data_IF_944246672656
#
_entry.id   IF_944246672656
#
_cell.length_a   1.000
_cell.length_b   1.000
_cell.length_c   1.000
_cell.angle_alpha   90.00
_cell.angle_beta   90.00
_cell.angle_gamma   90.00
#
_symmetry.space_group_name_H-M   'P 1'
#
loop_
_entity.id
_entity.type
_entity.pdbx_description
1 polymer ?
#
# COMPACT_ATOMS: atom_id res chain seq x y z
N UNK A 1 2.25 -25.11 8.41
CA UNK A 1 3.07 -25.51 7.20
C UNK A 1 3.44 -24.00 6.46
N UNK A 2 4.50 -23.44 6.51
CA UNK A 2 4.99 -22.47 5.87
C UNK A 2 5.88 -22.62 4.69
N UNK A 3 5.38 -22.59 3.46
CA UNK A 3 6.35 -22.42 2.16
C UNK A 3 6.46 -21.25 1.95
N UNK A 4 7.58 -20.77 2.54
CA UNK A 4 8.43 -19.59 1.06
C UNK A 4 9.28 -18.47 1.91
N UNK A 5 10.44 -18.72 1.71
CA UNK A 5 11.24 -17.66 1.32
C UNK A 5 12.87 -18.19 1.03
N UNK A 6 12.75 -18.75 -0.08
CA UNK A 6 14.02 -18.98 -0.74
C UNK A 6 15.00 -17.98 -0.62
N UNK A 7 15.58 -17.41 0.03
CA UNK A 7 17.10 -16.86 -0.26
C UNK A 7 17.36 -16.55 1.05
N UNK A 8 18.16 -17.63 1.34
CA UNK A 8 18.91 -18.24 2.54
C UNK A 8 20.36 -17.44 2.77
N UNK A 9 20.69 -16.50 1.37
CA UNK A 9 22.62 -16.34 1.78
C UNK A 9 22.42 -14.85 1.01
N UNK A 10 22.79 -14.52 2.15
CA UNK A 10 23.36 -13.14 2.03
C UNK A 10 24.65 -12.58 1.87
N UNK A 11 25.63 -11.83 0.69
CA UNK A 11 27.22 -11.71 0.76
C UNK A 11 27.34 -10.87 1.44
N UNK A 12 28.90 -11.13 2.06
CA UNK A 12 29.38 -9.66 2.79
C UNK A 12 30.60 -9.23 1.42
N UNK A 13 31.13 -7.45 1.73
CA UNK A 13 31.40 -6.79 0.34
C UNK A 13 32.89 -6.59 1.49
N UNK A 14 34.04 -6.76 0.88
CA UNK A 14 34.95 -5.88 1.45
C UNK A 14 35.28 -4.65 0.70
N UNK A 15 35.18 -3.35 1.66
CA UNK A 15 35.37 -2.21 1.39
C UNK A 15 36.99 -1.94 0.47
N UNK A 16 37.77 -3.23 0.66
CA UNK A 16 38.64 -2.71 -0.57
C UNK A 16 38.33 -3.89 -1.87
N UNK A 17 38.45 -3.67 -2.62
CA UNK A 17 38.45 -4.31 -3.90
C UNK A 17 36.80 -4.81 -4.81
N UNK A 18 36.02 -5.09 -4.08
CA UNK A 18 34.49 -5.33 -4.30
C UNK A 18 34.43 -6.80 -4.88
N UNK A 19 35.24 -7.32 -4.25
CA UNK A 19 35.20 -9.02 -4.34
C UNK A 19 34.42 -9.68 -3.30
N UNK A 20 33.63 -10.43 -3.46
CA UNK A 20 32.48 -11.25 -2.65
C UNK A 20 33.62 -12.46 -1.82
N UNK A 21 33.43 -11.91 -0.61
CA UNK A 21 34.83 -12.73 -0.12
C UNK A 21 34.19 -14.12 0.78
N UNK A 22 32.71 -14.18 1.04
CA UNK A 22 32.61 -15.51 2.04
C UNK A 22 30.71 -15.73 1.84
N UNK A 23 30.28 -16.71 2.03
CA UNK A 23 28.77 -16.94 1.91
C UNK A 23 28.50 -16.76 3.66
N UNK A 24 27.90 -15.46 3.91
CA UNK A 24 27.70 -16.10 5.23
C UNK A 24 26.37 -16.11 6.01
N UNK A 25 25.99 -17.17 6.47
CA UNK A 25 24.48 -17.44 7.20
C UNK A 25 23.88 -16.13 7.55
N UNK A 26 22.45 -16.28 7.16
CA UNK A 26 21.55 -15.11 7.21
C UNK A 26 21.07 -14.71 8.62
N UNK A 27 21.37 -15.41 10.06
CA UNK A 27 21.66 -15.75 11.22
C UNK A 27 22.27 -15.41 11.42
N UNK A 28 23.85 -15.17 11.17
CA UNK A 28 25.24 -14.81 12.14
C UNK A 28 24.93 -13.71 11.42
N UNK A 29 25.12 -12.79 10.56
CA UNK A 29 24.72 -11.80 9.51
C UNK A 29 23.92 -10.52 10.74
N UNK A 30 23.04 -11.40 10.81
CA UNK A 30 21.76 -10.57 11.66
C UNK A 30 22.02 -10.17 13.40
N UNK A 31 23.06 -11.39 13.61
CA UNK A 31 23.42 -11.18 14.87
C UNK A 31 24.23 -9.99 15.08
N UNK A 32 25.62 -10.26 14.03
CA UNK A 32 26.85 -9.25 13.88
C UNK A 32 25.99 -7.53 13.88
N UNK A 33 25.03 -7.68 13.12
CA UNK A 33 24.55 -6.47 12.40
C UNK A 33 23.84 -6.19 14.21
N UNK A 34 22.91 -6.89 14.69
CA UNK A 34 22.44 -6.32 16.06
C UNK A 34 23.59 -6.05 17.16
N UNK A 35 24.75 -6.91 17.18
CA UNK A 35 26.07 -6.20 17.72
C UNK A 35 26.73 -4.81 17.44
N UNK A 36 26.75 -5.05 15.90
CA UNK A 36 27.10 -3.28 15.99
C UNK A 36 26.36 -2.11 16.26
N UNK A 37 24.93 -2.78 15.87
CA UNK A 37 23.70 -1.00 16.22
C UNK A 37 23.82 -1.27 17.75
N UNK A 38 24.14 -2.01 18.15
CA UNK A 38 24.57 -1.97 20.10
C UNK A 38 25.66 -1.40 20.31
N UNK A 39 26.56 -1.17 19.76
CA UNK A 39 27.84 -0.84 20.36
C UNK A 39 28.00 0.63 19.75
N UNK A 40 26.94 1.03 18.74
CA UNK A 40 27.11 2.30 18.67
C UNK A 40 25.87 3.49 19.03
N UNK A 41 25.55 2.27 20.21
CA UNK A 41 24.37 3.07 21.38
C UNK A 41 22.61 3.25 20.89
N UNK A 42 22.40 1.96 19.91
CA UNK A 42 21.16 2.09 19.53
C UNK A 42 20.33 0.93 19.96
N UNK A 43 19.41 0.81 20.29
CA UNK A 43 18.49 -0.50 20.91
C UNK A 43 16.74 -0.47 20.50
N UNK A 44 16.53 -1.48 20.05
CA UNK A 44 15.21 -2.02 19.93
C UNK A 44 14.17 -2.31 21.04
N UNK A 45 13.17 -1.39 20.95
CA UNK A 45 11.68 -1.03 21.57
C UNK A 45 11.19 -2.59 21.78
N UNK A 46 9.75 -2.80 22.78
CA UNK A 46 8.98 -4.60 22.58
C UNK A 46 8.86 -4.43 20.70
N UNK A 47 8.89 -3.46 20.33
CA UNK A 47 7.93 -3.26 19.11
C UNK A 47 8.74 -4.06 17.72
N UNK A 48 10.15 -3.95 18.24
CA UNK A 48 10.96 -4.12 17.08
C UNK A 48 11.82 -2.93 16.49
N UNK A 49 11.73 -1.18 17.11
CA UNK A 49 12.08 -0.28 16.46
C UNK A 49 13.29 -0.02 16.90
N UNK A 50 13.78 0.41 16.33
CA UNK A 50 15.38 1.16 16.35
C UNK A 50 15.45 2.57 17.02
N UNK A 51 16.11 2.70 18.46
CA UNK A 51 16.35 4.05 19.19
C UNK A 51 17.73 4.22 19.19
N UNK A 52 18.01 5.83 19.13
CA UNK A 52 19.37 6.02 19.54
C UNK A 52 19.32 6.23 21.25
N UNK A 53 20.46 6.22 21.98
CA UNK A 53 20.91 6.49 23.35
C UNK A 53 20.29 7.67 23.92
N UNK A 54 19.42 8.78 22.90
CA UNK A 54 19.00 9.84 23.88
C UNK A 54 16.93 9.15 23.96
N UNK A 55 17.02 8.47 23.02
CA UNK A 55 15.64 7.35 23.14
C UNK A 55 14.94 8.09 21.83
N UNK A 56 15.30 9.03 20.97
CA UNK A 56 14.27 9.03 20.00
C UNK A 56 14.77 7.84 18.56
N UNK A 57 13.61 7.99 17.61
CA UNK A 57 13.97 6.68 16.36
C UNK A 57 14.97 7.60 15.87
N UNK A 58 15.54 6.34 15.70
CA UNK A 58 16.73 5.95 14.49
C UNK A 58 15.77 5.24 13.01
N UNK A 59 16.61 6.07 12.19
CA UNK A 59 16.01 5.58 10.75
C UNK A 59 16.63 4.65 10.04
N UNK A 60 15.71 3.97 9.67
CA UNK A 60 16.41 2.50 8.35
C UNK A 60 17.82 3.10 8.00
N UNK A 61 17.90 4.40 7.15
CA UNK A 61 19.23 5.18 6.51
C UNK A 61 20.66 4.66 7.89
N UNK A 62 19.77 5.56 8.82
CA UNK A 62 21.35 5.53 10.23
C UNK A 62 21.51 4.11 10.31
N UNK A 63 20.63 2.91 10.73
CA UNK A 63 20.77 1.71 10.70
C UNK A 63 21.33 0.88 9.75
N UNK A 64 22.23 1.72 8.60
CA UNK A 64 22.25 1.02 7.35
C UNK A 64 21.19 -0.42 6.53
N UNK A 65 19.48 -0.12 7.26
CA UNK A 65 18.77 -0.78 6.45
C UNK A 65 18.47 -0.21 5.19
N UNK A 66 17.63 -0.79 4.45
CA UNK A 66 17.07 -0.35 3.07
C UNK A 66 15.66 0.46 3.88
N UNK A 67 15.61 1.64 2.97
CA UNK A 67 14.27 2.37 3.29
C UNK A 67 13.20 2.03 2.59
N UNK A 68 12.17 1.50 3.83
CA UNK A 68 10.96 0.88 2.48
C UNK A 68 10.49 1.83 1.77
N UNK A 69 10.48 1.26 0.43
CA UNK A 69 10.33 1.95 -1.04
C UNK A 69 8.86 3.03 -1.38
N UNK A 70 8.49 2.88 0.33
CA UNK A 70 7.19 3.70 0.29
C UNK A 70 5.94 2.90 -0.30
N UNK A 71 6.07 2.20 -1.06
CA UNK A 71 5.02 1.17 -2.22
C UNK A 71 4.31 0.56 -1.20
N UNK A 72 3.04 0.46 -1.09
CA UNK A 72 2.22 -0.16 -0.30
C UNK A 72 1.94 -1.44 -1.36
N UNK A 73 1.69 -2.79 -0.57
CA UNK A 73 1.81 -4.30 -1.55
C UNK A 73 0.44 -3.66 -2.41
N UNK A 74 -0.57 -3.13 -2.27
CA UNK A 74 -1.69 -2.83 -2.80
C UNK A 74 -1.10 -2.06 -4.12
N UNK A 75 -0.03 -1.36 -4.19
CA UNK A 75 0.53 -0.58 -5.05
C UNK A 75 1.21 -1.01 -5.84
N UNK A 76 1.91 -2.14 -5.02
CA UNK A 76 3.35 -3.21 -6.20
C UNK A 76 2.21 -4.42 -6.75
N UNK A 77 1.09 -4.49 -6.32
CA UNK A 77 0.45 -5.69 -7.07
C UNK A 77 -0.35 -5.08 -8.06
N UNK A 78 -1.18 -4.61 -7.39
CA UNK A 78 -2.27 -3.44 -8.24
C UNK A 78 -2.06 -2.93 -9.10
N UNK A 79 -1.29 -1.61 -8.58
CA UNK A 79 -1.61 -0.30 -9.34
C UNK A 79 -2.13 0.98 -8.82
N UNK A 80 -1.73 1.56 -9.34
CA UNK A 80 -2.52 2.76 -8.92
C UNK A 80 -4.07 3.00 -9.21
N UNK A 81 -5.18 3.49 -8.08
CA UNK A 81 -6.41 3.65 -8.28
C UNK A 81 -6.15 4.69 -9.31
N UNK A 82 -7.24 4.54 -9.91
CA UNK A 82 -7.59 6.03 -10.97
C UNK A 82 -8.15 7.15 -9.87
N UNK A 83 -7.55 8.15 -10.78
CA UNK A 83 -7.77 9.58 -10.49
C UNK A 83 -9.28 9.97 -10.81
N UNK A 84 -9.88 10.91 -10.46
CA UNK A 84 -11.13 11.48 -10.64
C UNK A 84 -11.23 12.18 -12.05
N UNK A 85 -10.21 12.94 -12.47
CA UNK A 85 -10.01 13.23 -13.95
C UNK A 85 -9.59 12.18 -14.87
N UNK A 86 -9.32 10.99 -14.93
CA UNK A 86 -8.73 10.41 -15.52
C UNK A 86 -10.15 9.70 -16.45
N UNK A 87 -10.22 8.67 -17.09
CA UNK A 87 -10.92 8.09 -18.33
C UNK A 87 -12.04 7.63 -17.08
N UNK A 88 -11.98 6.47 -16.52
CA UNK A 88 -12.51 5.99 -15.62
C UNK A 88 -13.10 6.67 -14.51
N UNK A 89 -12.44 7.81 -13.85
CA UNK A 89 -12.86 8.45 -12.86
C UNK A 89 -14.57 9.52 -12.92
N UNK A 90 -14.12 10.03 -14.67
CA UNK A 90 -14.67 10.71 -15.07
C UNK A 90 -16.17 9.69 -15.40
N UNK A 91 -15.98 8.51 -16.10
CA UNK A 91 -17.46 7.28 -16.22
C UNK A 91 -17.81 7.46 -14.84
N UNK A 92 -17.12 7.16 -13.82
CA UNK A 92 -18.06 7.47 -11.90
C UNK A 92 -18.74 8.42 -11.83
N UNK A 93 -18.70 9.62 -12.24
CA UNK A 93 -18.62 10.88 -12.14
C UNK A 93 -20.05 10.93 -13.31
N UNK A 94 -20.23 11.03 -14.30
CA UNK A 94 -21.03 10.71 -15.32
C UNK A 94 -22.28 10.19 -15.39
N UNK A 95 -21.29 8.77 -14.46
CA UNK A 95 -22.89 7.65 -13.79
C UNK A 95 -23.04 7.90 -12.40
N UNK A 96 -22.46 8.60 -11.63
CA UNK A 96 -23.35 9.09 -10.44
C UNK A 96 -24.21 10.15 -10.56
N UNK A 97 -24.29 10.85 -11.74
CA UNK A 97 -24.77 12.42 -11.85
C UNK A 97 -25.99 11.45 -12.37
N UNK A 98 -26.22 10.81 -13.16
CA UNK A 98 -26.89 9.77 -13.78
C UNK A 98 -28.03 9.08 -13.02
N UNK A 99 -27.42 8.75 -11.58
CA UNK A 99 -28.33 7.66 -11.01
C UNK A 99 -29.56 8.60 -10.65
N UNK A 100 -30.69 7.78 -10.18
CA UNK A 100 -31.90 7.89 -9.49
C UNK A 100 -32.18 7.34 -7.78
N UNK A 101 -32.01 8.59 -7.08
CA UNK A 101 -32.01 9.66 -7.11
C UNK A 101 -30.22 10.38 -7.16
N UNK A 102 -30.04 11.28 -7.87
CA UNK A 102 -28.52 11.94 -8.39
C UNK A 102 -27.48 12.10 -7.18
N UNK A 103 -26.28 10.96 -7.72
CA UNK A 103 -25.36 10.72 -6.33
C UNK A 103 -24.66 12.14 -6.51
N UNK A 104 -24.56 12.95 -8.05
CA UNK A 104 -23.73 14.12 -7.84
C UNK A 104 -24.91 15.62 -8.26
N UNK A 105 -24.23 16.65 -8.17
CA UNK A 105 -25.18 17.71 -8.20
C UNK A 105 -24.04 18.88 -8.04
N UNK A 106 -24.60 19.53 -9.05
CA UNK A 106 -24.06 21.29 -9.02
C UNK A 106 -25.09 22.64 -8.12
N UNK A 107 -24.22 22.55 -7.01
CA UNK A 107 -25.03 24.00 -6.25
C UNK A 107 -25.35 24.81 -6.84
N UNK A 108 -26.31 25.81 -6.55
CA UNK A 108 -26.76 27.28 -6.55
C UNK A 108 -24.88 28.30 -6.99
N UNK A 109 -24.16 27.81 -6.46
CA UNK A 109 -22.80 28.59 -6.49
C UNK A 109 -21.91 27.77 -7.32
N UNK A 110 -22.59 26.99 -8.07
CA UNK A 110 -21.68 26.28 -8.72
C UNK A 110 -20.70 25.39 -8.92
N UNK A 111 -20.72 25.22 -7.53
CA UNK A 111 -19.96 23.98 -6.89
C UNK A 111 -20.26 22.28 -6.87
N UNK A 112 -19.53 21.50 -7.29
CA UNK A 112 -20.09 20.49 -7.20
C UNK A 112 -19.69 19.61 -6.01
N UNK A 113 -20.67 18.74 -5.69
CA UNK A 113 -21.21 17.94 -4.62
C UNK A 113 -21.34 16.47 -5.13
N UNK A 114 -21.17 15.37 -4.26
CA UNK A 114 -21.76 14.09 -4.20
C UNK A 114 -21.81 13.62 -2.87
N UNK A 115 -22.85 12.84 -3.11
CA UNK A 115 -23.88 12.04 -1.08
C UNK A 115 -22.86 10.69 -1.32
N UNK A 116 -21.67 10.75 -0.26
CA UNK A 116 -21.04 9.88 0.45
C UNK A 116 -21.84 8.72 1.01
N UNK A 117 -21.11 7.46 1.47
CA UNK A 117 -21.82 6.44 2.11
C UNK A 117 -22.47 6.65 3.02
N UNK A 118 -22.17 8.03 4.24
CA UNK A 118 -22.96 8.27 5.23
C UNK A 118 -24.45 8.87 5.16
N UNK A 119 -24.67 9.26 3.59
CA UNK A 119 -25.67 9.89 3.22
C UNK A 119 -25.96 11.29 3.35
N UNK A 120 -24.62 11.93 3.21
CA UNK A 120 -24.53 13.63 3.09
C UNK A 120 -23.78 14.00 2.08
N UNK A 121 -23.71 14.75 1.80
CA UNK A 121 -23.20 15.98 0.29
C UNK A 121 -21.73 16.43 0.99
N UNK A 122 -20.99 16.23 0.01
CA UNK A 122 -19.26 16.42 0.32
C UNK A 122 -19.45 17.17 -0.83
N UNK A 123 -18.75 18.37 -0.76
CA UNK A 123 -17.69 18.44 -2.44
C UNK A 123 -16.32 17.60 -2.93
N UNK A 124 -16.38 17.58 -4.17
CA UNK A 124 -16.00 16.70 -4.66
C UNK A 124 -14.58 16.62 -4.61
N UNK A 125 -13.91 17.68 -3.97
CA UNK A 125 -12.35 17.60 -3.85
C UNK A 125 -11.99 16.67 -2.63
N UNK A 126 -12.98 16.58 -1.88
CA UNK A 126 -12.89 15.78 -0.48
C UNK A 126 -13.17 14.20 -0.82
N UNK A 127 -13.67 13.60 -2.44
CA UNK A 127 -14.24 12.48 -3.17
C UNK A 127 -12.65 11.50 -2.74
N UNK A 128 -12.25 10.78 -2.62
CA UNK A 128 -11.75 9.14 -2.86
C UNK A 128 -12.51 8.20 -3.95
N UNK A 129 -12.04 8.37 -5.12
CA UNK A 129 -12.42 6.54 -5.72
C UNK A 129 -12.52 5.56 -4.94
N UNK A 130 -13.37 5.24 -4.00
CA UNK A 130 -13.88 3.79 -3.28
C UNK A 130 -13.83 2.83 -4.16
N UNK A 131 -13.87 1.31 -3.85
CA UNK A 131 -13.89 0.25 -4.54
C UNK A 131 -15.17 -0.16 -4.13
N UNK A 132 -16.12 -0.36 -4.48
CA UNK A 132 -17.13 -1.63 -4.48
C UNK A 132 -17.07 -2.77 -3.55
N UNK A 133 -16.30 -3.38 -3.90
CA UNK A 133 -15.50 -4.44 -3.41
C UNK A 133 -13.64 -4.56 -3.15
N UNK A 134 -13.65 -4.40 -1.44
CA UNK A 134 -12.01 -3.90 -1.58
C UNK A 134 -10.94 -4.45 -2.33
N UNK A 135 -10.39 -4.20 -2.81
CA UNK A 135 -9.09 -4.41 -3.38
C UNK A 135 -8.15 -5.48 -2.25
N UNK A 136 -8.36 -5.42 -1.18
CA UNK A 136 -7.64 -6.50 -0.93
C UNK A 136 -8.40 -7.42 -0.82
N UNK A 137 -9.70 -7.78 -0.59
CA UNK A 137 -10.36 -9.21 -0.63
C UNK A 137 -10.23 -9.40 -2.00
N UNK A 138 -10.64 -8.55 -2.77
CA UNK A 138 -10.54 -8.77 -4.63
C UNK A 138 -9.47 -9.83 -4.91
N UNK A 139 -8.37 -9.14 -4.16
CA UNK A 139 -7.06 -9.23 -4.36
C UNK A 139 -6.29 -11.11 -3.90
N UNK A 140 -7.01 -10.84 -2.69
CA UNK A 140 -6.66 -12.08 -2.02
C UNK A 140 -7.46 -13.83 -2.46
N UNK A 141 -8.84 -13.51 -3.02
CA UNK A 141 -9.93 -14.09 -3.51
C UNK A 141 -9.70 -14.62 -5.05
N UNK A 142 -9.18 -13.32 -6.19
CA UNK A 142 -9.41 -13.88 -7.39
C UNK A 142 -7.38 -12.95 -7.87
N UNK A 143 -7.21 -11.54 -7.56
CA UNK A 143 -6.04 -11.04 -7.86
C UNK A 143 -4.74 -11.40 -8.14
N UNK A 144 -4.82 -12.58 -6.99
CA UNK A 144 -3.27 -12.92 -6.72
C UNK A 144 -3.11 -14.08 -7.84
N UNK A 145 -3.80 -14.59 -8.35
CA UNK A 145 -3.88 -16.11 -8.94
C UNK A 145 -3.64 -15.43 -10.49
N UNK A 146 -3.84 -14.24 -10.87
CA UNK A 146 -3.45 -13.74 -12.24
C UNK A 146 -2.29 -13.17 -12.49
N UNK A 147 -1.44 -12.45 -11.07
CA UNK A 147 0.00 -12.37 -11.03
C UNK A 147 0.05 -10.46 -10.93
N UNK A 148 0.74 -9.77 -10.53
CA UNK A 148 1.09 -8.65 -10.10
C UNK A 148 0.76 -8.01 -11.23
N UNK A 149 0.04 -6.94 -11.47
CA UNK A 149 -0.15 -5.64 -12.76
C UNK A 149 -0.60 -6.40 -13.83
N UNK A 150 -0.55 -7.99 -13.60
CA UNK A 150 -1.36 -8.09 -15.46
C UNK A 150 -2.53 -8.01 -16.14
N UNK A 151 -2.63 -7.91 -16.91
CA UNK A 151 -3.41 -6.98 -17.75
C UNK A 151 -5.18 -7.88 -17.08
N UNK A 152 -5.18 -8.94 -16.49
CA UNK A 152 -6.44 -8.88 -15.63
C UNK A 152 -7.08 -8.07 -14.73
N UNK A 153 -5.72 -7.90 -13.84
CA UNK A 153 -5.56 -7.27 -12.58
C UNK A 153 -5.78 -5.17 -12.84
N UNK A 154 -5.19 -5.32 -13.73
CA UNK A 154 -5.30 -4.09 -14.21
C UNK A 154 -6.33 -3.70 -14.90
N UNK A 155 -6.87 -4.26 -15.83
CA UNK A 155 -8.33 -4.45 -16.19
C UNK A 155 -9.53 -4.01 -14.88
N UNK A 156 -9.41 -4.79 -13.92
CA UNK A 156 -10.26 -4.46 -13.19
C UNK A 156 -9.73 -3.39 -12.31
N UNK A 157 -8.76 -3.05 -12.40
CA UNK A 157 -8.76 -1.87 -11.57
C UNK A 157 -8.80 -0.06 -12.40
N UNK A 158 -9.05 -0.75 -13.61
CA UNK A 158 -9.63 0.48 -14.55
C UNK A 158 -10.73 0.54 -14.99
N UNK A 159 -11.64 -0.68 -14.54
CA UNK A 159 -13.41 -0.99 -14.73
C UNK A 159 -13.73 0.42 -13.86
N UNK A 160 -14.61 1.16 -14.45
CA UNK A 160 -15.43 2.02 -13.77
C UNK A 160 -16.31 1.69 -12.78
N UNK A 161 -16.70 0.63 -13.34
CA UNK A 161 -17.96 -0.59 -12.52
C UNK A 161 -17.23 -0.66 -11.07
N UNK A 162 -16.33 -1.06 -11.07
CA UNK A 162 -15.84 -0.84 -9.52
C UNK A 162 -15.65 0.47 -8.63
N UNK A 163 -15.82 1.37 -8.95
CA UNK A 163 -16.04 2.23 -8.03
C UNK A 163 -17.54 3.34 -7.70
N UNK A 164 -17.41 3.61 -6.81
CA UNK A 164 -18.25 4.92 -6.25
C UNK A 164 -17.09 6.26 -5.84
N UNK A 165 -17.71 7.42 -5.99
CA UNK A 165 -17.52 8.32 -5.04
C UNK A 165 -17.44 8.07 -3.68
N UNK A 166 -16.61 7.89 -2.69
CA UNK A 166 -16.84 8.13 -1.12
C UNK A 166 -15.78 9.71 -0.25
N UNK A 167 -16.87 9.83 0.67
CA UNK A 167 -15.39 10.48 1.50
C UNK A 167 -13.70 9.78 2.38
N UNK A 168 -12.97 10.87 1.84
CA UNK A 168 -12.02 10.20 2.07
C UNK A 168 -11.19 9.60 3.52
N UNK A 169 -12.25 10.15 4.23
CA UNK A 169 -12.20 9.52 5.99
C UNK A 169 -13.15 8.17 6.04
N UNK A 170 -14.19 8.38 5.59
CA UNK A 170 -14.95 7.29 5.68
C UNK A 170 -14.73 5.91 4.53
N UNK A 171 -13.64 5.92 3.65
CA UNK A 171 -13.36 5.00 2.40
C UNK A 171 -11.97 4.17 3.24
N UNK A 172 -10.95 5.29 3.87
CA UNK A 172 -10.04 4.99 4.48
C UNK A 172 -10.41 4.29 5.53
N UNK A 173 -11.24 4.48 6.80
CA UNK A 173 -11.91 3.83 7.73
C UNK A 173 -12.62 2.46 7.30
N UNK A 174 -12.99 2.11 6.24
CA UNK A 174 -13.82 1.19 5.72
C UNK A 174 -12.44 0.47 5.51
N UNK A 175 -11.62 0.53 5.03
CA UNK A 175 -10.60 -0.38 4.64
C UNK A 175 -9.74 -0.97 5.52
N UNK A 176 -9.53 0.39 7.04
CA UNK A 176 -9.03 -0.56 8.08
C UNK A 176 -9.83 -1.10 8.59
N UNK A 177 -10.83 -1.30 8.65
CA UNK A 177 -11.73 -2.66 9.57
C UNK A 177 -12.01 -3.88 8.92
N UNK A 178 -11.46 -4.01 7.77
CA UNK A 178 -11.66 -5.27 7.33
C UNK A 178 -10.02 -6.68 8.08
N UNK A 179 -9.65 -5.66 8.58
CA UNK A 179 -8.60 -6.66 9.23
C UNK A 179 -7.58 -7.77 8.02
N UNK A 180 -7.61 -7.30 6.74
CA UNK A 180 -7.31 -8.01 5.85
C UNK A 180 -5.95 -7.30 5.62
N UNK A 181 -5.07 -8.26 5.20
CA UNK A 181 -3.64 -7.93 4.48
C UNK A 181 -3.45 -8.86 2.90
N UNK A 182 -2.58 -7.98 1.97
CA UNK A 182 -2.34 -8.68 0.48
C UNK A 182 -1.54 -9.79 0.89
N UNK A 183 -2.01 -10.71 0.51
CA UNK A 183 -1.42 -12.18 0.32
C UNK A 183 -0.45 -12.07 -0.78
N UNK A 184 0.96 -12.95 -0.86
CA UNK A 184 1.94 -12.89 -1.79
C UNK A 184 1.22 -13.43 -3.28
N UNK A 185 1.81 -12.99 -4.24
CA UNK A 185 1.36 -13.42 -5.76
C UNK A 185 0.81 -14.95 -5.52
N UNK A 186 -0.01 -15.73 -6.84
CA UNK A 186 0.02 -17.12 -6.24
C UNK A 186 0.35 -17.52 -8.36
N UNK A 187 0.88 -17.06 -9.09
CA UNK A 187 1.26 -17.49 -10.50
C UNK A 187 2.63 -17.47 -10.78
#
# INVERSE_FOLDING_TARGET
MLQSFKRDVSYAFSSVGGTIVTKIPQGELIEAYYKFAKSKGYFQDASGRWHRSDGEYASNKEMGLSEPSGITKRLEYMGNTPGKGSKTGREVIERMENEIPPKIRTTRDGEIEFMASDNKWYPIDQADMAHLTDAVSWWNSTGRYYGEKSPEVREWMLDSNNYVLDHYSLNRSAGAKLNETYLPPNK
#
